data_IF_522841725656
#
_entry.id   IF_522841725656
#
_cell.length_a   1.000
_cell.length_b   1.000
_cell.length_c   1.000
_cell.angle_alpha   90.00
_cell.angle_beta   90.00
_cell.angle_gamma   90.00
#
_symmetry.space_group_name_H-M   'P 1'
#
loop_
_entity.id
_entity.type
_entity.pdbx_description
1 polymer ?
#
# COMPACT_ATOMS: atom_id res chain seq x y z
N UNK A 1 37.40 27.08 7.80
CA UNK A 1 37.90 27.40 6.44
C UNK A 1 37.26 28.69 6.51
N UNK A 2 37.68 30.10 6.39
CA UNK A 2 36.72 31.26 5.88
C UNK A 2 36.57 31.03 4.21
N UNK A 3 35.23 30.94 3.91
CA UNK A 3 34.74 30.74 2.80
C UNK A 3 34.84 32.64 1.83
N UNK A 4 36.24 32.81 0.73
CA UNK A 4 36.13 34.05 0.68
C UNK A 4 35.45 34.19 -0.73
N UNK A 5 34.98 33.70 -1.10
CA UNK A 5 34.36 33.61 -2.40
C UNK A 5 32.91 32.68 -2.56
N UNK A 6 31.55 33.39 -2.86
CA UNK A 6 30.52 32.10 -3.74
C UNK A 6 30.37 32.13 -4.91
N UNK A 7 30.44 31.94 -5.64
CA UNK A 7 29.86 32.01 -7.19
C UNK A 7 28.81 31.07 -7.24
N UNK A 8 27.58 31.62 -7.66
CA UNK A 8 26.47 31.12 -8.14
C UNK A 8 26.14 30.65 -9.85
N UNK A 9 26.21 28.92 -9.95
CA UNK A 9 25.97 28.78 -10.81
C UNK A 9 24.88 28.84 -11.63
N UNK A 10 24.82 29.19 -13.34
CA UNK A 10 23.31 28.77 -13.89
C UNK A 10 23.05 27.22 -13.41
N UNK A 11 21.31 27.56 -13.34
CA UNK A 11 20.49 26.23 -13.50
C UNK A 11 20.87 25.18 -14.38
N UNK A 12 21.14 24.48 -14.70
CA UNK A 12 21.00 22.83 -15.56
C UNK A 12 19.64 22.98 -16.08
N UNK A 13 19.71 23.00 -17.53
CA UNK A 13 18.35 22.73 -18.10
C UNK A 13 18.03 21.05 -17.88
N UNK A 14 16.75 20.85 -17.29
CA UNK A 14 16.53 19.49 -17.58
C UNK A 14 16.29 18.55 -18.91
N UNK A 15 16.41 17.16 -18.96
CA UNK A 15 16.53 16.76 -19.76
C UNK A 15 14.53 15.99 -20.05
N UNK A 16 14.16 16.51 -21.10
CA UNK A 16 12.42 16.14 -20.96
C UNK A 16 12.21 14.83 -21.97
N UNK A 17 13.28 14.67 -22.58
CA UNK A 17 12.96 13.58 -23.47
C UNK A 17 14.40 12.46 -22.93
N UNK A 18 13.82 11.39 -21.83
CA UNK A 18 15.21 10.56 -21.72
C UNK A 18 15.43 9.53 -22.56
N UNK A 19 14.79 9.34 -23.65
CA UNK A 19 15.39 8.35 -24.84
C UNK A 19 16.67 8.65 -25.31
N UNK A 20 16.81 10.17 -25.49
CA UNK A 20 18.34 11.25 -25.86
C UNK A 20 19.32 10.50 -24.91
N UNK A 21 19.08 9.86 -24.09
CA UNK A 21 20.47 9.61 -22.72
C UNK A 21 20.83 8.41 -23.66
N UNK A 22 22.03 8.33 -23.62
CA UNK A 22 22.69 6.85 -24.21
C UNK A 22 22.59 5.84 -22.43
N UNK A 23 22.78 4.93 -23.83
CA UNK A 23 22.94 3.59 -22.74
C UNK A 23 24.28 3.52 -21.65
N UNK A 24 24.30 2.95 -20.74
CA UNK A 24 25.38 3.35 -19.97
C UNK A 24 26.08 1.95 -20.55
N UNK A 25 27.57 1.66 -20.91
CA UNK A 25 27.92 0.68 -21.12
C UNK A 25 28.21 0.01 -20.19
N UNK A 26 27.69 -1.11 -20.50
CA UNK A 26 27.64 -2.36 -18.80
C UNK A 26 28.38 -3.57 -18.91
N UNK A 27 29.41 -3.15 -20.47
CA UNK A 27 30.67 -4.09 -20.23
C UNK A 27 31.67 -3.72 -18.95
N UNK A 28 31.51 -2.26 -18.32
CA UNK A 28 32.58 -1.81 -17.51
C UNK A 28 32.23 -2.35 -16.41
N UNK A 29 31.28 -2.53 -15.82
CA UNK A 29 30.96 -3.31 -14.65
C UNK A 29 31.19 -4.71 -14.29
N UNK A 30 32.54 -4.85 -13.46
CA UNK A 30 32.08 -6.29 -12.79
C UNK A 30 31.59 -6.32 -12.21
N UNK A 31 30.62 -7.57 -12.47
CA UNK A 31 29.30 -7.70 -11.48
C UNK A 31 29.49 -8.60 -10.75
N UNK A 32 30.26 -9.84 -10.78
CA UNK A 32 30.65 -10.04 -9.69
C UNK A 32 30.68 -9.60 -8.01
N UNK A 33 31.58 -8.52 -8.23
CA UNK A 33 31.93 -7.29 -7.25
C UNK A 33 31.25 -6.88 -6.98
N UNK A 34 30.12 -5.89 -7.71
CA UNK A 34 29.53 -5.04 -7.65
C UNK A 34 27.78 -5.97 -7.67
N UNK A 35 27.52 -6.84 -7.57
CA UNK A 35 26.49 -7.86 -6.75
C UNK A 35 26.11 -8.15 -5.64
N UNK A 36 27.49 -7.60 -4.27
CA UNK A 36 27.17 -8.00 -3.35
C UNK A 36 26.36 -6.80 -2.84
N UNK A 37 26.65 -5.11 -3.28
CA UNK A 37 25.62 -3.79 -2.38
C UNK A 37 24.32 -3.78 -3.30
N UNK A 38 24.02 -4.24 -4.03
CA UNK A 38 22.79 -4.39 -5.19
C UNK A 38 22.05 -5.15 -5.16
N UNK A 39 22.50 -6.54 -4.71
CA UNK A 39 21.28 -7.48 -4.90
C UNK A 39 20.78 -7.72 -3.22
N UNK A 40 19.28 -7.90 -3.58
CA UNK A 40 18.65 -9.02 -2.37
C UNK A 40 19.10 -9.71 -1.92
N UNK A 41 19.73 -10.38 -1.00
CA UNK A 41 20.23 -11.37 0.16
C UNK A 41 19.52 -12.92 -0.53
N UNK A 42 20.82 -13.54 -1.56
CA UNK A 42 20.33 -14.82 -2.38
C UNK A 42 19.72 -14.80 -3.42
N UNK A 43 19.65 -13.51 -3.99
CA UNK A 43 19.45 -13.34 -5.51
C UNK A 43 20.48 -12.90 -6.53
N UNK A 44 21.11 -13.79 -7.19
CA UNK A 44 22.41 -13.96 -8.25
C UNK A 44 21.81 -13.31 -9.75
N UNK A 45 22.81 -12.31 -10.44
CA UNK A 45 22.37 -12.01 -11.91
C UNK A 45 20.76 -10.74 -11.89
N UNK A 46 20.58 -9.89 -10.67
CA UNK A 46 19.76 -8.85 -10.91
C UNK A 46 20.48 -7.51 -11.60
N UNK A 47 19.75 -5.97 -12.20
CA UNK A 47 20.21 -5.74 -12.70
C UNK A 47 19.19 -4.22 -12.38
N UNK A 48 19.20 -2.97 -12.14
CA UNK A 48 18.19 -2.09 -12.19
C UNK A 48 18.13 -1.43 -13.71
N UNK A 49 17.03 -1.31 -13.99
CA UNK A 49 16.99 -0.30 -15.00
C UNK A 49 15.96 1.25 -14.36
N UNK A 50 15.91 2.12 -14.81
CA UNK A 50 15.08 2.86 -14.76
C UNK A 50 14.54 3.38 -15.72
N UNK A 51 12.75 3.85 -15.86
CA UNK A 51 12.14 3.57 -16.76
C UNK A 51 11.54 5.11 -16.93
N UNK A 52 11.45 5.62 -15.52
CA UNK A 52 10.92 7.09 -15.36
C UNK A 52 11.76 7.70 -14.54
N UNK A 53 11.74 9.53 -15.17
CA UNK A 53 12.39 10.16 -13.75
C UNK A 53 11.48 11.38 -13.50
N UNK A 54 11.93 11.24 -12.19
CA UNK A 54 10.72 12.29 -11.17
C UNK A 54 9.08 11.61 -10.93
N UNK A 55 8.51 12.13 -10.38
CA UNK A 55 7.00 11.41 -9.79
C UNK A 55 6.30 12.47 -10.66
N UNK A 56 4.73 11.85 -11.32
CA UNK A 56 3.54 12.05 -11.78
C UNK A 56 2.96 12.70 -10.80
N UNK A 57 3.00 12.36 -9.11
CA UNK A 57 2.68 12.49 -8.33
C UNK A 57 3.12 13.87 -7.63
N UNK A 58 2.16 14.94 -7.79
CA UNK A 58 2.81 16.63 -6.91
C UNK A 58 1.91 16.73 -5.56
N UNK A 59 2.80 15.51 -4.86
CA UNK A 59 2.01 15.13 -3.09
C UNK A 59 2.81 16.13 -2.60
N UNK A 60 2.52 17.15 -1.79
CA UNK A 60 3.19 17.98 -0.59
C UNK A 60 3.96 17.98 -0.34
N UNK A 61 4.25 16.22 0.22
CA UNK A 61 4.83 15.66 1.20
C UNK A 61 5.94 14.97 0.82
N UNK A 62 5.79 14.87 -0.29
CA UNK A 62 7.47 14.47 -1.45
C UNK A 62 8.25 15.76 -1.59
N UNK A 63 9.47 15.17 -1.41
CA UNK A 63 10.57 15.89 -2.19
C UNK A 63 10.76 15.97 -3.64
N UNK A 64 9.81 14.65 -4.27
CA UNK A 64 10.21 14.57 -5.43
C UNK A 64 9.50 15.68 -5.85
N UNK A 65 8.34 16.60 -5.97
CA UNK A 65 7.94 17.84 -6.33
C UNK A 65 8.53 18.86 -6.52
N UNK A 66 9.63 18.97 -5.49
CA UNK A 66 10.96 19.91 -5.17
C UNK A 66 12.12 19.73 -5.93
N UNK A 67 12.26 18.83 -6.54
CA UNK A 67 13.71 17.96 -7.08
C UNK A 67 13.85 18.24 -8.90
N UNK A 68 12.63 17.57 -9.02
CA UNK A 68 11.78 17.14 -10.03
C UNK A 68 10.37 17.97 -10.72
N UNK A 69 10.51 19.37 -11.22
CA UNK A 69 8.80 19.46 -11.57
C UNK A 69 8.08 19.06 -12.45
N UNK A 70 8.56 18.01 -13.73
CA UNK A 70 8.38 17.30 -14.57
C UNK A 70 8.21 15.84 -14.25
N UNK A 71 7.72 14.87 -14.75
CA UNK A 71 7.54 13.75 -14.60
C UNK A 71 7.95 13.03 -16.03
N UNK A 72 8.90 12.73 -16.52
CA UNK A 72 9.38 12.18 -17.78
C UNK A 72 9.11 10.51 -17.78
N UNK A 73 8.72 10.11 -18.81
CA UNK A 73 9.22 8.61 -19.18
C UNK A 73 10.12 8.46 -20.35
N UNK A 74 10.60 6.83 -20.39
CA UNK A 74 11.44 6.30 -21.52
C UNK A 74 9.99 5.82 -22.90
N UNK A 75 10.45 5.62 -23.71
CA UNK A 75 9.41 5.10 -24.97
C UNK A 75 9.81 3.57 -24.33
N UNK A 76 8.51 2.92 -24.49
CA UNK A 76 8.92 1.38 -24.51
C UNK A 76 9.66 0.33 -25.19
N UNK A 77 10.19 1.29 -26.21
CA UNK A 77 10.96 0.59 -27.24
C UNK A 77 12.01 0.50 -26.82
N UNK A 78 12.81 1.65 -26.22
CA UNK A 78 13.94 1.87 -25.48
C UNK A 78 13.96 1.00 -24.28
N UNK A 79 13.47 0.99 -23.51
CA UNK A 79 13.10 0.62 -22.53
C UNK A 79 13.32 -1.40 -22.57
N UNK A 80 12.50 -1.97 -23.78
CA UNK A 80 13.06 -3.29 -24.50
C UNK A 80 14.14 -3.24 -24.74
N UNK A 81 14.80 -3.06 -25.68
CA UNK A 81 15.95 -2.55 -25.93
C UNK A 81 17.28 -2.72 -25.17
N UNK A 82 16.95 -2.05 -23.91
CA UNK A 82 18.14 -1.93 -23.06
C UNK A 82 17.74 -3.48 -22.03
N UNK A 83 16.32 -3.48 -21.69
CA UNK A 83 16.09 -5.28 -20.99
C UNK A 83 16.48 -6.57 -21.55
N UNK A 84 16.53 -6.59 -23.07
CA UNK A 84 16.75 -7.53 -23.74
C UNK A 84 18.44 -7.28 -23.93
N UNK A 85 18.88 -6.21 -23.85
CA UNK A 85 20.63 -6.44 -23.93
C UNK A 85 21.26 -7.16 -22.00
N UNK A 86 20.50 -6.56 -21.57
CA UNK A 86 20.56 -7.15 -19.99
C UNK A 86 20.59 -8.75 -20.00
N UNK A 87 19.43 -9.32 -20.45
CA UNK A 87 19.04 -10.40 -20.75
C UNK A 87 20.01 -11.16 -21.54
N UNK A 88 20.80 -10.53 -22.34
CA UNK A 88 21.53 -11.32 -23.50
C UNK A 88 23.08 -11.58 -22.70
N UNK A 89 23.29 -10.58 -21.60
CA UNK A 89 24.26 -10.75 -20.90
C UNK A 89 24.28 -12.09 -19.55
N UNK A 90 22.71 -12.71 -19.89
CA UNK A 90 22.83 -13.62 -19.02
C UNK A 90 22.17 -12.80 -17.49
N UNK A 91 21.82 -12.02 -17.10
CA UNK A 91 20.93 -11.51 -16.16
C UNK A 91 19.47 -11.78 -16.03
N UNK A 92 18.87 -12.28 -15.21
CA UNK A 92 17.60 -12.78 -15.08
C UNK A 92 16.58 -12.23 -14.55
N UNK A 93 16.86 -11.32 -13.86
CA UNK A 93 15.82 -10.20 -13.11
C UNK A 93 16.64 -9.06 -13.18
N UNK A 94 15.66 -8.35 -13.98
CA UNK A 94 15.59 -6.96 -13.85
C UNK A 94 14.70 -6.38 -13.22
N UNK A 95 15.48 -5.18 -12.31
CA UNK A 95 14.61 -4.10 -11.01
C UNK A 95 14.58 -3.22 -11.86
N UNK A 96 13.01 -2.59 -11.56
CA UNK A 96 12.65 -1.06 -11.81
C UNK A 96 12.71 -0.14 -11.04
N UNK A 97 13.94 0.82 -10.36
CA UNK A 97 14.14 1.66 -9.81
C UNK A 97 13.64 3.31 -10.12
N UNK A 98 12.77 3.41 -9.85
CA UNK A 98 12.00 4.68 -10.68
C UNK A 98 11.85 5.52 -9.15
N UNK A 99 11.93 6.69 -9.33
CA UNK A 99 11.28 7.93 -8.29
C UNK A 99 9.71 7.78 -7.88
N UNK A 100 9.65 6.89 -6.75
CA UNK A 100 8.04 6.92 -6.55
C UNK A 100 7.86 7.56 -5.59
N UNK A 101 8.55 7.39 -3.96
CA UNK A 101 8.32 7.45 -2.77
C UNK A 101 9.16 7.60 -1.90
N UNK A 102 9.68 9.06 -1.74
CA UNK A 102 10.65 9.89 -0.35
C UNK A 102 9.30 10.77 0.49
N UNK A 103 8.95 9.93 1.91
CA UNK A 103 8.89 10.17 2.84
C UNK A 103 9.85 11.50 3.81
N UNK A 104 10.18 12.15 3.67
CA UNK A 104 10.99 13.40 4.86
C UNK A 104 10.60 13.20 5.75
N UNK A 105 11.58 12.83 6.88
CA UNK A 105 11.60 12.84 8.71
C UNK A 105 11.05 14.03 9.06
N UNK A 106 11.10 15.13 8.04
CA UNK A 106 10.36 16.86 8.25
C UNK A 106 8.96 17.05 7.78
N UNK A 107 8.19 15.83 7.48
CA UNK A 107 6.52 16.01 6.66
C UNK A 107 6.06 16.82 7.36
N UNK A 108 4.85 17.47 6.70
CA UNK A 108 4.12 18.81 7.30
C UNK A 108 2.51 17.58 7.81
N UNK A 109 2.67 16.56 7.24
CA UNK A 109 1.46 15.40 7.75
C UNK A 109 1.33 15.82 9.42
N UNK A 110 0.12 15.34 10.47
CA UNK A 110 -0.12 15.80 11.58
C UNK A 110 0.88 14.59 11.94
N UNK A 111 0.96 14.59 12.95
CA UNK A 111 1.24 13.37 14.46
C UNK A 111 0.20 12.74 14.80
N UNK A 112 -1.26 13.31 14.69
CA UNK A 112 -2.41 12.69 14.95
C UNK A 112 -2.85 11.69 13.64
N UNK A 113 -2.36 11.86 12.64
CA UNK A 113 -3.05 11.10 11.41
C UNK A 113 -2.08 9.87 11.10
N UNK A 114 -0.31 10.13 11.69
CA UNK A 114 0.13 8.97 11.92
C UNK A 114 0.49 8.14 13.25
N UNK A 115 -0.64 8.53 14.02
CA UNK A 115 -0.78 7.75 15.48
C UNK A 115 0.49 7.56 15.95
N UNK A 116 1.77 9.09 15.83
CA UNK A 116 3.15 9.01 16.15
C UNK A 116 4.07 7.67 15.75
N UNK A 117 3.57 7.29 15.27
CA UNK A 117 4.38 6.14 14.08
C UNK A 117 5.08 6.67 13.27
N UNK A 118 6.48 6.00 12.75
CA UNK A 118 7.30 6.19 11.31
C UNK A 118 6.37 6.24 9.82
N UNK A 119 5.61 5.12 9.52
CA UNK A 119 4.64 4.98 9.01
C UNK A 119 3.49 5.61 8.79
N UNK A 120 2.89 5.74 7.27
CA UNK A 120 1.86 6.45 7.29
C UNK A 120 1.45 5.17 5.90
N UNK A 121 -0.45 4.93 6.07
CA UNK A 121 -0.96 4.30 4.77
C UNK A 121 -1.74 5.62 4.07
N UNK A 122 -1.30 5.27 2.79
CA UNK A 122 -1.91 6.18 1.87
C UNK A 122 -2.67 5.31 0.88
N UNK A 123 -3.67 5.35 0.33
CA UNK A 123 -4.70 5.05 -0.35
C UNK A 123 -5.09 5.95 -1.43
N UNK A 124 -5.43 5.15 -2.81
CA UNK A 124 -6.17 5.96 -3.46
C UNK A 124 -7.38 5.11 -4.20
N UNK A 125 -8.84 6.40 -3.84
CA UNK A 125 -9.93 5.34 -4.11
C UNK A 125 -10.29 4.91 -5.32
N UNK A 126 -11.00 4.00 -5.29
CA UNK A 126 -11.69 4.11 -6.71
C UNK A 126 -13.07 4.77 -7.18
N UNK A 127 -13.85 4.80 -5.66
CA UNK A 127 -14.90 5.40 -5.88
C UNK A 127 -14.94 6.90 -6.31
N UNK A 128 -15.96 7.28 -7.58
CA UNK A 128 -15.23 8.26 -8.78
C UNK A 128 -16.00 9.90 -7.89
N UNK A 129 -17.01 9.85 -6.81
CA UNK A 129 -17.33 10.92 -6.14
C UNK A 129 -16.35 11.20 -4.87
N UNK A 130 -15.68 10.50 -4.26
CA UNK A 130 -14.43 10.60 -3.45
C UNK A 130 -13.31 10.98 -4.38
N UNK A 131 -12.77 10.36 -5.52
CA UNK A 131 -11.73 10.85 -6.35
C UNK A 131 -12.06 12.71 -6.86
N UNK A 132 -13.23 12.90 -7.24
CA UNK A 132 -13.91 14.45 -7.56
C UNK A 132 -13.63 15.19 -5.85
N UNK A 133 -14.26 14.88 -5.38
CA UNK A 133 -14.38 15.06 -4.06
C UNK A 133 -12.05 15.56 -3.81
N UNK A 134 -11.40 14.57 -3.69
CA UNK A 134 -10.17 15.21 -3.82
C UNK A 134 -9.64 15.57 -4.56
N UNK A 135 -10.25 15.59 -5.79
CA UNK A 135 -9.85 16.50 -6.90
C UNK A 135 -9.88 18.42 -6.60
N UNK A 136 -10.87 18.48 -6.15
CA UNK A 136 -11.22 19.85 -5.46
C UNK A 136 -10.57 20.34 -3.87
N UNK A 137 -9.63 19.04 -3.72
CA UNK A 137 -9.30 19.77 -2.44
C UNK A 137 -7.70 20.21 -3.19
N UNK A 138 -7.16 20.89 -2.06
CA UNK A 138 -5.42 21.65 -2.24
C UNK A 138 -4.93 20.50 -1.30
N UNK A 139 -5.14 20.43 -0.09
CA UNK A 139 -4.34 19.26 0.72
C UNK A 139 -5.16 17.52 1.01
N UNK A 140 -4.26 16.94 1.47
CA UNK A 140 -4.65 15.10 1.58
C UNK A 140 -5.87 14.95 2.93
N UNK A 141 -6.98 14.48 2.00
CA UNK A 141 -7.65 14.05 3.62
C UNK A 141 -7.36 12.82 4.22
N UNK A 142 -7.33 12.79 5.07
CA UNK A 142 -7.31 12.38 6.63
C UNK A 142 -8.77 11.36 6.29
N UNK A 143 -8.37 9.94 5.82
CA UNK A 143 -9.78 8.95 5.95
C UNK A 143 -9.66 7.81 6.86
N UNK A 144 -9.50 7.95 7.99
CA UNK A 144 -9.87 6.72 9.07
C UNK A 144 -11.43 5.69 8.69
N UNK A 145 -11.16 5.02 9.13
CA UNK A 145 -12.81 4.05 8.59
C UNK A 145 -13.76 5.10 9.87
N UNK A 146 -14.84 5.03 9.09
CA UNK A 146 -15.82 5.74 9.79
C UNK A 146 -16.47 4.80 10.96
N UNK A 147 -16.24 4.68 11.89
CA UNK A 147 -16.28 3.99 13.35
C UNK A 147 -16.40 4.25 14.49
N UNK A 148 -17.19 4.20 15.37
CA UNK A 148 -16.72 4.33 16.37
C UNK A 148 -15.59 3.62 17.14
N UNK A 149 -14.85 3.84 17.74
CA UNK A 149 -13.89 2.78 17.92
C UNK A 149 -14.40 1.92 18.83
N UNK A 150 -14.05 0.37 18.87
CA UNK A 150 -14.54 -0.98 19.12
C UNK A 150 -16.40 -1.15 18.41
N UNK A 151 -16.97 -0.39 17.53
CA UNK A 151 -17.98 -0.65 17.01
C UNK A 151 -17.46 -1.16 14.95
N UNK A 152 -18.36 -1.87 14.93
CA UNK A 152 -18.04 -2.21 13.23
C UNK A 152 -18.42 -1.18 12.42
N UNK A 153 -17.63 -1.38 11.28
CA UNK A 153 -17.96 -0.33 10.17
C UNK A 153 -19.06 -0.42 9.94
N UNK A 154 -19.30 0.75 9.43
CA UNK A 154 -20.87 1.28 8.69
C UNK A 154 -20.25 0.84 7.00
N UNK A 155 -21.61 0.45 6.62
CA UNK A 155 -21.40 -0.05 5.03
C UNK A 155 -22.53 0.61 4.40
N UNK A 156 -23.53 1.44 4.67
CA UNK A 156 -24.17 2.63 4.47
C UNK A 156 -24.33 3.57 4.77
N UNK A 157 -24.36 4.66 4.08
CA UNK A 157 -24.71 6.00 4.98
C UNK A 157 -25.93 5.98 5.80
N UNK A 158 -26.85 5.52 5.84
CA UNK A 158 -27.80 5.56 7.22
C UNK A 158 -27.04 4.67 8.58
N UNK A 159 -26.42 3.58 8.33
CA UNK A 159 -25.34 3.41 9.71
C UNK A 159 -24.23 4.07 10.09
N UNK A 160 -23.66 5.33 9.00
CA UNK A 160 -23.04 6.28 9.91
C UNK A 160 -24.23 7.51 10.32
N UNK A 161 -25.17 7.51 9.77
CA UNK A 161 -25.74 8.89 10.37
C UNK A 161 -27.01 7.65 11.56
N UNK A 162 -27.01 6.99 11.62
CA UNK A 162 -27.74 5.96 12.97
C UNK A 162 -26.47 6.39 14.03
N UNK A 163 -24.79 5.49 13.59
CA UNK A 163 -23.94 5.35 14.76
C UNK A 163 -23.85 7.28 15.40
N UNK A 164 -23.50 8.09 14.44
CA UNK A 164 -22.56 9.26 14.66
C UNK A 164 -23.63 10.42 15.34
N UNK A 165 -25.07 10.59 14.80
CA UNK A 165 -25.79 10.96 15.15
C UNK A 165 -25.49 12.79 14.31
N UNK A 166 -25.75 13.43 15.44
CA UNK A 166 -25.70 15.01 15.02
C UNK A 166 -23.67 14.95 15.49
N UNK A 167 -22.95 14.01 15.78
CA UNK A 167 -21.54 14.29 15.84
C UNK A 167 -20.62 14.75 14.55
N UNK A 168 -21.48 14.75 13.32
CA UNK A 168 -21.01 15.03 11.75
C UNK A 168 -21.79 15.87 11.54
N UNK A 169 -21.05 16.99 10.76
CA UNK A 169 -22.29 17.75 9.52
C UNK A 169 -22.03 17.26 8.52
N UNK A 170 -21.51 16.47 7.58
CA UNK A 170 -21.65 15.95 6.49
C UNK A 170 -21.28 14.86 6.42
N UNK A 171 -22.35 14.20 5.65
CA UNK A 171 -22.35 12.56 4.71
C UNK A 171 -22.67 12.69 3.47
N UNK A 172 -21.26 11.98 2.97
CA UNK A 172 -20.91 12.22 1.09
C UNK A 172 -21.44 10.88 0.77
N UNK A 173 -22.83 10.22 0.57
CA UNK A 173 -22.88 8.75 0.26
C UNK A 173 -22.85 8.63 -1.06
N UNK A 174 -21.73 7.52 -1.33
CA UNK A 174 -21.25 7.53 -1.98
C UNK A 174 -21.82 5.69 -3.01
N UNK A 175 -23.32 5.10 -2.23
CA UNK A 175 -23.66 3.99 -2.35
C UNK A 175 -23.08 3.03 -1.28
N UNK A 176 -23.72 2.06 -1.32
CA UNK A 176 -23.54 0.36 -0.20
C UNK A 176 -22.07 0.31 -0.94
N UNK A 177 -21.40 0.00 0.42
CA UNK A 177 -19.71 -0.39 0.59
C UNK A 177 -20.25 -1.79 -0.21
N UNK A 178 -19.23 -2.47 -1.11
CA UNK A 178 -19.07 -3.53 -0.87
C UNK A 178 -18.68 -4.77 -0.37
N UNK A 179 -17.39 -3.57 0.67
CA UNK A 179 -16.82 -4.60 1.40
C UNK A 179 -16.99 -3.47 2.42
N UNK A 180 -17.45 -4.14 4.07
CA UNK A 180 -17.19 -3.43 5.16
C UNK A 180 -17.02 -4.35 6.61
N UNK A 181 -17.74 -5.31 7.16
CA UNK A 181 -17.54 -5.74 8.19
C UNK A 181 -16.43 -7.16 7.61
N UNK A 182 -16.11 -7.55 6.19
CA UNK A 182 -15.36 -8.34 5.70
C UNK A 182 -14.02 -8.11 5.88
N UNK A 183 -13.85 -6.49 5.70
CA UNK A 183 -12.55 -6.03 6.03
C UNK A 183 -11.70 -5.96 7.78
N UNK A 184 -12.95 -6.18 8.16
CA UNK A 184 -12.41 -5.90 9.45
C UNK A 184 -11.72 -7.13 9.87
N UNK A 185 -12.80 -8.42 9.82
CA UNK A 185 -12.67 -9.95 10.38
C UNK A 185 -11.46 -10.22 9.65
N UNK A 186 -10.98 -10.06 8.14
CA UNK A 186 -9.46 -10.13 7.29
C UNK A 186 -8.72 -9.52 8.12
N UNK A 187 -8.64 -8.56 8.79
CA UNK A 187 -7.61 -7.94 9.35
C UNK A 187 -7.67 -8.53 11.08
N UNK A 188 -8.25 -8.61 11.70
CA UNK A 188 -8.24 -9.36 12.81
C UNK A 188 -8.05 -10.56 12.99
N UNK A 189 -8.38 -11.30 11.69
CA UNK A 189 -7.53 -12.80 11.63
C UNK A 189 -6.58 -13.07 11.47
N UNK A 190 -5.52 -12.18 10.31
CA UNK A 190 -4.21 -11.68 9.88
C UNK A 190 -3.28 -11.53 10.67
N UNK A 191 -3.53 -10.57 12.17
CA UNK A 191 -3.00 -10.33 12.93
C UNK A 191 -2.78 -11.09 14.28
N UNK A 192 -3.61 -12.23 14.45
CA UNK A 192 -3.83 -12.97 15.14
C UNK A 192 -2.10 -14.21 15.33
N UNK A 193 -1.67 -14.21 13.79
CA UNK A 193 -0.74 -14.96 13.63
C UNK A 193 0.01 -14.59 11.94
N UNK A 194 0.93 -13.46 12.05
CA UNK A 194 1.62 -12.98 10.63
C UNK A 194 2.20 -13.72 10.06
N UNK A 195 2.79 -15.08 10.76
CA UNK A 195 3.73 -15.43 10.27
C UNK A 195 3.40 -16.80 10.12
N UNK A 196 2.16 -17.33 10.58
CA UNK A 196 1.25 -18.33 9.99
C UNK A 196 0.28 -18.86 9.14
N UNK A 197 -0.57 -16.95 9.07
CA UNK A 197 -1.77 -16.62 8.52
C UNK A 197 -1.33 -16.54 7.48
N UNK A 198 -1.70 -16.54 6.26
CA UNK A 198 -1.09 -16.20 4.71
C UNK A 198 -2.08 -15.47 3.92
N UNK A 199 -3.63 -16.24 4.11
CA UNK A 199 -4.77 -15.49 4.01
C UNK A 199 -6.13 -15.57 4.25
N UNK A 200 -6.89 -14.69 4.29
CA UNK A 200 -7.99 -14.98 4.62
C UNK A 200 -9.38 -14.21 3.60
N UNK A 201 -9.59 -15.58 3.27
CA UNK A 201 -11.19 -14.89 2.25
C UNK A 201 -12.14 -15.33 2.66
N UNK A 202 -13.09 -14.26 2.67
CA UNK A 202 -14.63 -14.29 2.54
C UNK A 202 -15.37 -14.71 1.57
N UNK A 203 -16.07 -16.01 1.54
CA UNK A 203 -16.62 -16.68 0.23
C UNK A 203 -18.03 -16.32 0.58
N UNK A 204 -19.00 -15.93 1.62
CA UNK A 204 -20.02 -15.84 1.56
C UNK A 204 -20.84 -14.97 2.96
N UNK A 205 -21.55 -14.31 2.38
CA UNK A 205 -22.00 -13.40 2.96
C UNK A 205 -23.76 -13.24 2.98
N UNK A 206 -24.24 -13.70 4.27
CA UNK A 206 -26.00 -14.26 3.87
C UNK A 206 -26.65 -13.26 4.58
N UNK A 207 -27.82 -13.03 4.13
CA UNK A 207 -28.83 -11.50 5.10
C UNK A 207 -30.29 -12.20 4.14
N UNK A 208 -30.73 -12.55 5.59
CA UNK A 208 -32.38 -12.70 4.80
C UNK A 208 -33.05 -13.63 6.48
N UNK A 209 -34.26 -14.13 6.12
CA UNK A 209 -34.90 -14.42 7.05
C UNK A 209 -34.67 -15.27 7.94
N UNK A 210 -33.46 -16.85 7.48
CA UNK A 210 -32.90 -17.49 8.45
C UNK A 210 -31.47 -16.52 9.24
N UNK A 211 -31.74 -15.19 9.99
CA UNK A 211 -31.52 -14.92 10.53
C UNK A 211 -31.83 -13.34 10.72
N UNK A 212 -31.46 -13.71 12.61
CA UNK A 212 -32.41 -12.16 12.67
C UNK A 212 -32.66 -10.75 12.33
N UNK A 213 -33.00 -10.13 12.23
CA UNK A 213 -33.28 -8.89 12.13
C UNK A 213 -32.13 -7.79 12.44
N UNK A 214 -31.46 -7.54 11.24
CA UNK A 214 -30.18 -6.36 11.38
C UNK A 214 -29.17 -7.07 11.44
N UNK A 215 -28.51 -8.35 11.83
CA UNK A 215 -27.58 -9.09 11.61
C UNK A 215 -27.13 -9.98 10.05
N UNK A 216 -26.15 -10.10 9.87
CA UNK A 216 -25.37 -10.95 8.37
C UNK A 216 -24.73 -12.37 9.41
N UNK A 217 -24.77 -13.78 8.74
CA UNK A 217 -23.43 -14.41 8.40
C UNK A 217 -22.78 -14.48 7.92
N UNK A 218 -21.73 -14.59 7.82
CA UNK A 218 -20.30 -14.38 7.68
C UNK A 218 -19.29 -15.39 7.49
N UNK A 219 -19.15 -16.10 6.34
CA UNK A 219 -18.17 -17.17 6.27
C UNK A 219 -17.10 -17.27 5.75
N UNK A 220 -15.64 -17.57 5.66
CA UNK A 220 -14.57 -17.12 5.59
C UNK A 220 -13.52 -18.46 5.75
N UNK A 221 -12.83 -18.50 4.80
CA UNK A 221 -11.66 -19.37 4.67
C UNK A 221 -10.48 -18.98 5.12
N UNK A 222 -9.69 -19.34 5.53
CA UNK A 222 -8.31 -18.77 6.40
C UNK A 222 -7.30 -20.08 5.90
N UNK A 223 -6.02 -19.64 5.06
CA UNK A 223 -4.46 -20.62 4.69
C UNK A 223 -3.59 -20.04 5.47
N UNK A 224 -3.53 -21.13 6.52
CA UNK A 224 -2.07 -21.50 7.08
C UNK A 224 -1.09 -21.96 6.37
N UNK A 225 0.09 -21.42 6.26
CA UNK A 225 1.43 -21.41 6.05
C UNK A 225 2.50 -21.32 6.73
N UNK A 226 2.54 -22.82 7.34
CA UNK A 226 3.48 -23.03 8.28
C UNK A 226 5.16 -22.86 7.56
N UNK A 227 5.95 -22.53 8.23
CA UNK A 227 7.03 -22.39 7.55
C UNK A 227 8.24 -23.19 8.02
N UNK A 228 8.17 -23.59 9.58
CA UNK A 228 8.87 -23.53 10.21
C UNK A 228 8.61 -25.26 10.50
N UNK A 229 7.57 -25.81 11.02
CA UNK A 229 7.23 -27.43 11.38
C UNK A 229 5.78 -27.38 10.42
N UNK A 230 5.68 -28.75 10.42
CA UNK A 230 4.20 -29.79 10.45
C UNK A 230 3.45 -29.02 11.09
N UNK A 231 2.31 -28.55 11.05
CA UNK A 231 0.88 -28.45 11.77
C UNK A 231 0.45 -29.89 12.44
N UNK A 232 0.49 -30.08 13.61
CA UNK A 232 -0.83 -31.33 14.16
C UNK A 232 -1.94 -30.67 14.23
N UNK A 233 -3.04 -31.45 14.39
CA UNK A 233 -4.49 -31.48 14.85
C UNK A 233 -4.28 -30.59 15.71
N UNK A 234 -3.39 -30.64 17.03
CA UNK A 234 -3.49 -29.84 18.21
C UNK A 234 -2.95 -28.51 17.67
N UNK A 235 -2.57 -28.26 16.82
CA UNK A 235 -2.14 -26.70 16.79
C UNK A 235 -3.54 -26.44 15.60
N UNK A 236 -3.51 -27.16 14.95
CA UNK A 236 -4.71 -25.71 13.84
C UNK A 236 -5.91 -26.35 14.88
N UNK A 237 -6.12 -27.08 15.83
CA UNK A 237 -7.23 -26.32 16.96
C UNK A 237 -7.07 -25.26 17.76
N UNK A 238 -6.07 -25.30 18.26
CA UNK A 238 -5.81 -23.77 19.16
C UNK A 238 -5.58 -22.72 18.09
N UNK A 239 -5.19 -22.73 17.15
CA UNK A 239 -5.82 -21.24 16.13
C UNK A 239 -6.94 -21.20 15.43
N UNK A 240 -7.82 -22.17 15.56
CA UNK A 240 -8.86 -21.56 15.37
C UNK A 240 -9.63 -21.47 16.23
N UNK A 241 -9.93 -22.53 17.82
CA UNK A 241 -10.45 -21.74 18.98
C UNK A 241 -10.14 -20.43 19.00
N UNK A 242 -8.66 -19.78 18.90
CA UNK A 242 -7.91 -18.14 18.99
C UNK A 242 -8.91 -17.49 18.05
N UNK A 243 -8.86 -17.57 16.88
CA UNK A 243 -9.43 -17.21 15.74
C UNK A 243 -10.93 -17.16 16.25
N UNK A 244 -11.53 -18.04 16.30
CA UNK A 244 -13.38 -18.18 17.42
C UNK A 244 -13.36 -16.72 18.27
N UNK A 245 -12.33 -16.91 19.16
CA UNK A 245 -12.14 -16.13 20.77
C UNK A 245 -12.69 -14.59 20.15
N UNK A 246 -10.91 -14.33 19.35
CA UNK A 246 -10.93 -13.01 19.24
C UNK A 246 -12.15 -12.62 18.09
N UNK A 247 -12.41 -13.42 17.25
CA UNK A 247 -13.45 -12.87 16.27
C UNK A 247 -15.11 -12.23 17.35
N UNK A 248 -15.02 -13.14 18.28
CA UNK A 248 -16.35 -13.00 19.04
C UNK A 248 -16.36 -11.89 20.02
N UNK A 249 -15.14 -11.75 20.68
CA UNK A 249 -14.90 -10.69 21.57
C UNK A 249 -14.85 -9.64 20.97
N UNK A 250 -14.25 -9.44 19.46
CA UNK A 250 -13.74 -7.98 19.24
C UNK A 250 -15.02 -7.38 18.43
N UNK A 251 -16.11 -8.26 17.97
CA UNK A 251 -17.24 -7.99 17.02
C UNK A 251 -18.65 -8.37 17.88
N UNK A 252 -18.65 -9.15 19.27
CA UNK A 252 -19.58 -9.61 19.37
C UNK A 252 -20.09 -10.52 18.45
N UNK A 253 -19.78 -11.47 17.24
CA UNK A 253 -20.60 -12.42 16.71
C UNK A 253 -20.55 -13.53 17.66
N UNK A 254 -21.09 -14.23 16.99
CA UNK A 254 -21.43 -15.93 17.70
C UNK A 254 -21.22 -17.00 16.61
N UNK A 255 -20.19 -17.86 16.78
CA UNK A 255 -20.33 -19.02 15.74
C UNK A 255 -21.87 -19.56 15.14
N UNK A 256 -22.15 -19.63 14.15
CA UNK A 256 -23.31 -20.13 13.99
C UNK A 256 -23.08 -22.03 13.73
N UNK A 257 -23.73 -22.33 14.50
CA UNK A 257 -23.65 -23.82 14.71
C UNK A 257 -24.92 -24.76 13.56
#
# INVERSE_FOLDING_TARGET
MKVNKITKTEQRKQITNLDTIPFYDRSLVDYEKYQQYISHAGVKYSMSVHATRGCPYRCFYCDVYKTTLHHFRRSVDVIYDEVKMIADMGVKRVEFIDDIFNVKKKSKISKFVTNNKKTLAIRFPKQRLVRTLIKNLDYPLAAPSANISTKLSSVKASDVKEEFGNKIKFVLDGGKCKVGIESTIISLVKKIDRNLIKNVKIFDVYQGDNIASGKKSIAFNVTLEPRDKTLSEKDIDQVSKKIISTVQETTGATLRS
#
